data_IF_733844283314
#
_entry.id   IF_733844283314
#
_cell.length_a   1.000
_cell.length_b   1.000
_cell.length_c   1.000
_cell.angle_alpha   90.00
_cell.angle_beta   90.00
_cell.angle_gamma   90.00
#
_symmetry.space_group_name_H-M   'P 1'
#
loop_
_entity.id
_entity.type
_entity.pdbx_description
1 polymer ?
#
# COMPACT_ATOMS: atom_id res chain seq x y z
N UNK A 1 55.50 -18.32 21.61
CA UNK A 1 55.21 -16.90 21.53
C UNK A 1 54.01 -16.31 20.36
N UNK A 2 53.73 -17.04 18.95
CA UNK A 2 52.81 -16.67 17.74
C UNK A 2 51.38 -17.32 18.44
N UNK A 3 50.89 -18.20 19.35
CA UNK A 3 49.58 -18.88 19.47
C UNK A 3 48.99 -17.41 20.49
N UNK A 4 49.10 -16.62 21.41
CA UNK A 4 48.33 -15.69 21.62
C UNK A 4 48.35 -14.38 21.52
N UNK A 5 49.26 -14.09 19.96
CA UNK A 5 48.60 -13.16 19.17
C UNK A 5 47.90 -13.28 18.26
N UNK A 6 47.43 -14.21 17.66
CA UNK A 6 46.43 -14.86 17.20
C UNK A 6 45.08 -14.69 17.67
N UNK A 7 44.65 -15.40 19.45
CA UNK A 7 43.83 -14.98 19.91
C UNK A 7 43.15 -13.51 20.05
N UNK A 8 44.37 -12.85 20.17
CA UNK A 8 44.09 -11.29 20.79
C UNK A 8 43.43 -10.85 19.35
N UNK A 9 43.79 -11.03 18.29
CA UNK A 9 43.48 -10.52 16.83
C UNK A 9 41.69 -11.11 16.42
N UNK A 10 41.99 -12.15 16.89
CA UNK A 10 39.94 -13.13 16.69
C UNK A 10 39.40 -11.88 17.81
N UNK A 11 39.91 -12.21 18.62
CA UNK A 11 38.78 -10.96 19.75
C UNK A 11 38.52 -9.58 19.06
N UNK A 12 39.36 -8.94 18.95
CA UNK A 12 39.45 -7.16 18.65
C UNK A 12 38.41 -7.39 17.21
N UNK A 13 39.08 -7.98 16.11
CA UNK A 13 37.58 -8.53 15.39
C UNK A 13 36.38 -8.70 15.51
N UNK A 14 36.08 -8.97 16.47
CA UNK A 14 34.51 -9.62 16.88
C UNK A 14 33.94 -8.26 17.52
N UNK A 15 34.70 -8.08 17.55
CA UNK A 15 34.27 -6.34 18.56
C UNK A 15 33.60 -5.02 18.04
N UNK A 16 33.77 -5.16 16.57
CA UNK A 16 33.57 -4.60 15.65
C UNK A 16 32.42 -4.38 14.73
N UNK A 17 31.57 -5.31 15.01
CA UNK A 17 30.08 -5.50 14.23
C UNK A 17 29.69 -4.18 14.53
N UNK A 18 29.48 -2.89 13.81
CA UNK A 18 28.88 -2.24 13.87
C UNK A 18 27.16 -3.06 14.18
N UNK A 19 26.58 -2.99 15.12
CA UNK A 19 25.31 -2.89 15.45
C UNK A 19 24.19 -1.69 14.36
N UNK A 20 24.16 -2.00 12.95
CA UNK A 20 23.56 -1.36 12.22
C UNK A 20 22.12 -1.31 12.91
N UNK A 21 21.58 -0.96 13.78
CA UNK A 21 19.88 -1.07 14.63
C UNK A 21 19.79 -0.45 13.21
N UNK A 22 19.69 -0.80 11.70
CA UNK A 22 18.50 0.05 10.94
C UNK A 22 17.29 0.02 11.96
N UNK A 23 17.08 1.48 12.57
CA UNK A 23 15.99 1.76 12.88
C UNK A 23 14.70 2.23 11.59
N UNK A 24 14.37 0.92 11.13
CA UNK A 24 12.92 0.69 10.34
C UNK A 24 12.04 1.68 11.03
N UNK A 25 11.90 2.93 11.09
CA UNK A 25 11.12 4.37 10.83
C UNK A 25 9.80 2.87 9.47
N UNK A 26 8.81 2.47 10.45
CA UNK A 26 7.94 2.07 9.26
C UNK A 26 7.26 3.16 8.64
N UNK A 27 7.41 3.74 8.10
CA UNK A 27 7.10 4.59 6.65
C UNK A 27 6.33 3.98 6.11
N UNK A 28 4.90 4.31 6.41
CA UNK A 28 3.88 3.75 5.94
C UNK A 28 4.34 3.50 4.03
N UNK A 29 3.98 2.18 3.81
CA UNK A 29 4.45 2.16 2.20
C UNK A 29 3.42 2.82 1.63
N UNK A 30 3.38 4.47 1.70
CA UNK A 30 2.10 4.98 0.16
C UNK A 30 2.58 4.99 -1.46
N UNK A 31 3.68 3.77 -1.81
CA UNK A 31 3.52 3.64 -2.72
C UNK A 31 4.12 2.04 -2.84
N UNK A 32 3.93 1.97 -4.19
CA UNK A 32 4.76 0.48 -4.64
C UNK A 32 4.75 0.10 -5.72
N UNK A 33 5.95 -0.67 -6.34
CA UNK A 33 5.91 -1.24 -7.74
C UNK A 33 6.09 -2.81 -7.61
N UNK A 34 5.33 -3.43 -8.25
CA UNK A 34 5.45 -4.55 -8.38
C UNK A 34 6.72 -4.96 -9.50
N UNK A 35 7.41 -6.32 -9.46
CA UNK A 35 8.28 -7.26 -10.17
C UNK A 35 7.51 -6.95 -12.03
N UNK A 36 8.37 -6.64 -12.65
CA UNK A 36 8.16 -6.91 -13.96
C UNK A 36 7.92 -7.97 -14.57
N UNK A 37 6.75 -7.79 -15.62
CA UNK A 37 6.33 -9.07 -16.09
C UNK A 37 6.92 -9.40 -17.84
N UNK A 38 7.28 -9.76 -18.38
CA UNK A 38 7.41 -10.02 -19.96
C UNK A 38 6.67 -9.82 -20.84
N UNK A 39 6.09 -8.94 -21.27
CA UNK A 39 5.06 -9.00 -22.44
C UNK A 39 4.87 -8.31 -23.67
N UNK A 40 4.75 -8.69 -24.52
CA UNK A 40 4.88 -8.60 -26.12
C UNK A 40 6.40 -7.91 -26.43
N UNK A 41 7.82 -8.52 -25.33
CA UNK A 41 8.76 -8.01 -25.97
C UNK A 41 9.45 -6.78 -25.02
N UNK A 42 8.42 -6.05 -23.99
CA UNK A 42 8.49 -5.54 -23.85
C UNK A 42 8.90 -5.63 -21.60
N UNK A 43 9.51 -5.71 -21.05
CA UNK A 43 9.12 -5.20 -19.20
C UNK A 43 8.23 -4.54 -18.71
N UNK A 44 7.02 -4.44 -18.77
CA UNK A 44 5.59 -4.53 -17.97
C UNK A 44 5.66 -4.45 -16.64
N UNK A 45 5.08 -3.58 -16.08
CA UNK A 45 4.97 -3.13 -14.50
C UNK A 45 3.43 -2.62 -14.09
N UNK A 46 3.18 -2.80 -13.03
CA UNK A 46 2.46 -1.77 -12.11
C UNK A 46 2.93 -1.37 -10.92
N UNK A 47 2.30 0.10 -10.90
CA UNK A 47 2.94 1.07 -10.06
C UNK A 47 1.26 1.46 -8.70
N UNK A 48 1.67 1.49 -8.08
CA UNK A 48 0.72 2.10 -7.24
C UNK A 48 1.04 3.27 -6.47
N UNK A 49 0.09 4.38 -6.36
CA UNK A 49 0.56 5.44 -5.11
C UNK A 49 -0.97 5.84 -4.46
N UNK A 50 -0.91 5.84 -3.62
CA UNK A 50 -1.64 6.05 -2.42
C UNK A 50 -1.13 7.54 -2.23
N UNK A 51 -2.61 8.31 -1.92
CA UNK A 51 -2.38 10.05 -1.27
C UNK A 51 -4.01 10.23 -0.19
N UNK A 52 -3.20 10.31 0.36
CA UNK A 52 -1.96 10.87 1.47
C UNK A 52 -1.46 9.77 1.73
N UNK A 53 0.00 9.69 1.59
CA UNK A 53 0.98 8.52 1.71
C UNK A 53 1.46 7.94 3.12
N UNK A 54 0.68 9.07 3.84
CA UNK A 54 0.80 8.26 5.65
C UNK A 54 -0.91 8.57 5.83
N UNK A 55 -1.60 7.42 5.29
CA UNK A 55 -2.99 8.05 5.45
C UNK A 55 -3.52 6.92 6.68
N UNK A 56 -4.14 7.91 7.79
CA UNK A 56 -3.92 6.93 9.10
C UNK A 56 -5.91 6.88 9.42
N UNK A 57 -5.71 5.78 9.98
CA UNK A 57 -7.54 5.60 10.33
C UNK A 57 -8.05 6.30 11.25
N UNK A 58 -9.04 7.29 10.31
CA UNK A 58 -9.96 8.13 11.63
C UNK A 58 -9.69 9.51 11.25
N UNK A 59 -8.03 9.25 11.00
CA UNK A 59 -8.28 11.06 10.12
C UNK A 59 -8.57 11.78 9.31
N UNK A 60 -8.72 10.64 8.06
CA UNK A 60 -8.98 10.63 6.92
C UNK A 60 -9.85 10.10 6.23
N UNK A 61 -11.08 10.59 5.62
CA UNK A 61 -12.15 10.17 4.96
C UNK A 61 -12.26 9.61 3.77
N UNK A 62 -11.04 9.71 3.18
CA UNK A 62 -10.88 9.80 1.41
C UNK A 62 -9.38 9.42 1.27
N UNK A 63 -8.81 8.08 0.42
CA UNK A 63 -7.78 8.28 0.07
C UNK A 63 -7.75 8.71 -1.67
N UNK A 64 -6.82 8.71 -2.54
CA UNK A 64 -6.77 8.37 -3.94
C UNK A 64 -5.82 7.23 -3.90
N UNK A 65 -5.88 6.35 -4.68
CA UNK A 65 -5.22 5.17 -5.02
C UNK A 65 -4.86 5.21 -6.91
N UNK A 66 -4.03 5.51 -7.23
CA UNK A 66 -3.29 5.59 -8.66
C UNK A 66 -2.78 4.52 -8.72
N UNK A 67 -3.37 4.08 -9.59
CA UNK A 67 -2.49 2.77 -10.85
C UNK A 67 -2.55 3.00 -11.88
N UNK A 68 -0.77 2.55 -12.26
CA UNK A 68 -0.02 2.90 -13.74
C UNK A 68 0.42 1.39 -14.08
N UNK A 69 0.35 1.37 -15.36
CA UNK A 69 0.42 0.46 -16.15
C UNK A 69 1.37 0.84 -17.26
N UNK A 70 2.98 0.38 -17.07
CA UNK A 70 3.74 1.16 -18.27
C UNK A 70 4.95 0.12 -18.68
N UNK A 71 5.66 0.25 -19.66
CA UNK A 71 6.56 -0.20 -20.02
C UNK A 71 7.78 0.36 -18.59
N UNK A 72 8.42 -0.59 -18.18
CA UNK A 72 9.34 -0.21 -17.19
C UNK A 72 11.00 0.84 -18.07
N UNK A 73 11.35 -0.21 -18.97
CA UNK A 73 12.44 0.33 -19.88
C UNK A 73 12.09 1.40 -20.40
N UNK A 74 11.32 2.22 -21.01
CA UNK A 74 10.73 3.66 -21.59
C UNK A 74 10.10 3.80 -20.85
N UNK A 75 9.32 3.91 -20.15
CA UNK A 75 8.54 4.38 -18.70
C UNK A 75 7.28 5.13 -19.32
N UNK A 76 7.09 4.31 -20.07
CA UNK A 76 5.76 4.97 -21.07
C UNK A 76 4.45 4.46 -20.70
N UNK A 77 3.35 5.23 -20.30
CA UNK A 77 2.01 4.10 -20.09
C UNK A 77 1.33 3.00 -21.20
N UNK A 78 1.27 2.30 -20.91
CA UNK A 78 0.45 1.58 -22.07
C UNK A 78 -1.30 2.16 -21.86
N UNK A 79 -1.64 2.20 -23.16
CA UNK A 79 -3.04 2.60 -23.50
C UNK A 79 -4.44 1.94 -23.73
N UNK A 80 -5.13 2.45 -23.01
CA UNK A 80 -6.61 1.80 -22.75
C UNK A 80 -6.66 0.44 -21.96
N UNK A 81 -6.48 0.74 -21.29
CA UNK A 81 -6.53 -0.44 -20.64
C UNK A 81 -7.54 -0.85 -19.37
N UNK A 82 -7.80 -2.40 -19.14
CA UNK A 82 -8.51 -2.45 -18.30
C UNK A 82 -8.12 -3.51 -17.38
N UNK A 83 -8.37 -2.66 -16.04
CA UNK A 83 -7.91 -3.29 -14.93
C UNK A 83 -9.05 -3.95 -14.29
N UNK A 84 -8.64 -5.24 -13.38
CA UNK A 84 -9.83 -5.64 -12.14
C UNK A 84 -8.28 -5.05 -11.13
N UNK A 85 -8.96 -4.29 -10.29
CA UNK A 85 -8.35 -4.11 -8.91
C UNK A 85 -9.14 -4.86 -8.01
N UNK A 86 -8.24 -5.74 -6.78
CA UNK A 86 -8.74 -5.73 -5.75
C UNK A 86 -8.02 -5.58 -4.40
N UNK A 87 -8.71 -5.54 -3.59
CA UNK A 87 -8.05 -4.94 -2.65
C UNK A 87 -7.97 -6.12 -1.10
N UNK A 88 -7.19 -6.51 -0.48
CA UNK A 88 -6.70 -7.76 0.40
C UNK A 88 -6.13 -6.76 1.78
N UNK A 89 -7.25 -7.38 2.63
CA UNK A 89 -5.88 -7.59 4.16
C UNK A 89 -6.14 -8.65 5.25
N UNK A 90 -4.94 -8.88 5.45
CA UNK A 90 -4.63 -10.00 6.32
C UNK A 90 -5.30 -11.54 5.44
N UNK A 91 -5.55 -11.43 3.98
CA UNK A 91 -6.04 -12.91 3.27
C UNK A 91 -7.63 -12.36 2.66
N UNK A 92 -8.15 -11.53 3.66
CA UNK A 92 -9.54 -11.20 3.17
C UNK A 92 -9.67 -10.62 2.07
N UNK A 93 -10.35 -10.66 1.44
CA UNK A 93 -11.00 -9.75 0.11
C UNK A 93 -11.86 -8.67 0.82
N UNK A 94 -11.57 -7.80 0.53
CA UNK A 94 -12.29 -6.21 1.27
C UNK A 94 -13.57 -5.52 -0.39
N UNK A 95 -12.84 -5.28 -1.37
CA UNK A 95 -13.14 -5.21 -2.64
C UNK A 95 -12.46 -5.49 -4.38
N UNK A 96 -13.69 -5.64 -5.12
CA UNK A 96 -13.03 -6.22 -6.36
C UNK A 96 -13.89 -5.71 -7.28
N UNK A 97 -13.25 -4.64 -8.25
CA UNK A 97 -13.85 -4.00 -9.51
C UNK A 97 -13.68 -3.98 -10.62
N UNK A 98 -14.00 -3.80 -11.64
CA UNK A 98 -13.38 -3.89 -13.03
C UNK A 98 -13.21 -2.40 -13.49
N UNK A 99 -11.96 -1.57 -13.59
CA UNK A 99 -12.01 -0.60 -13.92
C UNK A 99 -11.38 -0.18 -15.23
N UNK A 100 -11.59 0.96 -15.96
CA UNK A 100 -10.89 1.44 -17.56
C UNK A 100 -10.35 2.35 -17.48
N UNK A 101 -9.36 2.74 -18.34
CA UNK A 101 -8.47 3.84 -18.23
C UNK A 101 -8.08 4.08 -19.49
N UNK A 102 -7.59 5.11 -20.39
CA UNK A 102 -7.63 5.70 -21.40
C UNK A 102 -6.10 5.91 -22.04
N UNK A 103 -5.72 6.23 -20.74
CA UNK A 103 -4.17 6.76 -20.93
C UNK A 103 -2.91 6.17 -19.85
N UNK A 104 -3.37 4.73 -19.48
CA UNK A 104 -2.89 3.82 -18.67
C UNK A 104 -2.72 4.12 -17.34
N UNK A 105 -3.64 5.48 -16.80
CA UNK A 105 -2.95 5.99 -15.34
C UNK A 105 -4.64 6.13 -14.66
N UNK A 106 -4.54 5.19 -14.12
CA UNK A 106 -6.46 4.71 -13.26
C UNK A 106 -6.38 5.56 -11.94
N UNK A 107 -6.82 6.25 -11.79
CA UNK A 107 -7.22 7.31 -10.28
C UNK A 107 -8.65 6.88 -9.88
N UNK A 108 -8.51 6.46 -8.39
CA UNK A 108 -9.49 5.69 -7.80
C UNK A 108 -9.78 6.45 -6.48
N UNK A 109 -10.77 6.99 -6.12
CA UNK A 109 -11.12 7.55 -4.86
C UNK A 109 -11.39 6.29 -3.69
N UNK A 110 -11.06 6.46 -2.86
CA UNK A 110 -11.63 5.27 -1.72
C UNK A 110 -11.61 5.96 -0.59
N UNK A 111 -13.24 5.57 -0.31
CA UNK A 111 -13.85 6.01 1.08
C UNK A 111 -13.91 4.91 1.93
N UNK A 112 -13.09 4.89 3.54
CA UNK A 112 -13.37 4.28 4.07
C UNK A 112 -14.61 4.28 4.83
N UNK A 113 -15.53 3.12 4.88
CA UNK A 113 -16.73 3.04 5.97
C UNK A 113 -16.86 1.62 7.00
N UNK A 114 -17.35 1.70 7.96
CA UNK A 114 -16.52 1.19 8.87
C UNK A 114 -18.08 -0.20 9.29
N UNK A 115 -19.39 0.79 9.02
CA UNK A 115 -20.50 -0.41 8.68
C UNK A 115 -20.65 -1.34 8.23
N UNK A 116 -20.34 -2.83 8.22
CA UNK A 116 -20.54 -4.00 7.52
C UNK A 116 -21.10 -4.80 8.34
N UNK A 117 -22.66 -5.70 8.09
CA UNK A 117 -22.43 -6.94 8.61
C UNK A 117 -23.20 -7.84 7.88
N UNK A 118 -22.01 -7.83 6.73
CA UNK A 118 -21.69 -9.06 6.05
C UNK A 118 -21.13 -9.97 6.54
N UNK A 119 -21.47 -10.98 6.41
CA UNK A 119 -19.55 -12.33 6.13
C UNK A 119 -18.83 -11.78 5.62
N UNK A 120 -18.94 -11.30 4.78
CA UNK A 120 -17.86 -11.77 3.92
C UNK A 120 -17.77 -9.71 3.55
N UNK A 121 -16.69 -8.87 3.99
CA UNK A 121 -16.78 -7.92 3.54
C UNK A 121 -16.74 -7.01 2.53
N UNK A 122 -15.90 -7.97 1.05
CA UNK A 122 -16.38 -7.25 0.06
C UNK A 122 -17.52 -6.97 -0.43
N UNK A 123 -18.54 -7.98 0.14
CA UNK A 123 -20.31 -7.39 0.05
C UNK A 123 -20.58 -6.08 0.65
N UNK A 124 -20.11 -5.15 1.55
CA UNK A 124 -20.63 -4.18 1.76
C UNK A 124 -20.16 -3.01 1.10
N UNK A 125 -19.06 -3.14 -0.07
CA UNK A 125 -18.26 -2.63 -1.09
C UNK A 125 -19.07 -1.64 -2.01
N UNK A 126 -19.14 -0.62 -2.02
CA UNK A 126 -19.90 -0.27 -3.03
C UNK A 126 -19.33 0.50 -4.09
N UNK A 127 -19.57 0.66 -5.64
CA UNK A 127 -18.84 1.03 -6.54
C UNK A 127 -19.57 2.41 -7.43
N UNK A 128 -19.27 3.44 -7.46
CA UNK A 128 -19.96 4.03 -7.70
C UNK A 128 -18.73 5.22 -9.30
N UNK A 129 -19.38 5.28 -10.31
CA UNK A 129 -18.40 6.09 -11.56
C UNK A 129 -19.50 5.76 -12.34
N UNK A 130 -18.95 6.61 -13.75
CA UNK A 130 -19.29 5.97 -15.25
C UNK A 130 -18.93 4.69 -15.65
N UNK A 131 -19.72 3.91 -16.44
CA UNK A 131 -19.52 2.54 -16.84
C UNK A 131 -18.38 2.91 -18.59
N UNK A 132 -17.64 2.59 -18.90
CA UNK A 132 -17.07 2.01 -19.98
C UNK A 132 -18.35 1.10 -20.67
N UNK A 133 -18.61 1.14 -21.98
CA UNK A 133 -19.70 0.58 -22.37
C UNK A 133 -19.14 -0.58 -23.09
N UNK A 134 -18.02 -0.51 -23.64
CA UNK A 134 -17.33 -1.84 -24.34
C UNK A 134 -16.34 -3.03 -22.86
N UNK A 135 -15.77 -2.23 -22.47
CA UNK A 135 -15.09 -3.07 -21.12
C UNK A 135 -15.88 -3.10 -20.42
N UNK A 136 -16.92 -2.48 -19.69
CA UNK A 136 -17.93 -2.22 -18.62
C UNK A 136 -17.31 -2.07 -17.01
N UNK A 137 -15.65 -1.60 -17.65
CA UNK A 137 -14.90 -0.93 -16.48
C UNK A 137 -15.63 0.24 -15.64
N UNK A 138 -15.21 0.99 -14.46
CA UNK A 138 -15.57 2.13 -13.82
C UNK A 138 -14.37 3.02 -14.86
N UNK A 139 -14.81 3.99 -15.20
CA UNK A 139 -13.84 5.22 -15.83
C UNK A 139 -13.87 6.67 -14.82
N UNK A 140 -12.71 7.11 -15.42
CA UNK A 140 -13.24 8.59 -15.44
C UNK A 140 -13.78 9.33 -16.31
N UNK A 141 -15.04 10.52 -15.70
CA UNK A 141 -15.50 10.64 -16.34
C UNK A 141 -15.57 12.29 -16.30
N UNK A 142 -15.35 13.70 -16.77
CA UNK A 142 -14.76 14.84 -16.74
C UNK A 142 -13.89 14.89 -15.32
N UNK A 143 -14.41 15.43 -14.49
CA UNK A 143 -14.07 15.50 -13.45
C UNK A 143 -14.22 14.29 -12.39
N UNK A 144 -15.08 13.84 -12.54
CA UNK A 144 -15.72 12.30 -12.05
C UNK A 144 -14.39 11.25 -12.00
N UNK A 145 -14.00 10.85 -11.01
CA UNK A 145 -13.22 9.82 -10.55
C UNK A 145 -14.04 8.67 -10.41
N UNK A 146 -13.75 7.12 -10.52
CA UNK A 146 -14.41 6.21 -9.70
C UNK A 146 -14.28 5.67 -8.36
N UNK A 147 -15.23 6.04 -7.78
CA UNK A 147 -15.34 5.33 -6.02
C UNK A 147 -15.85 4.28 -5.22
N UNK A 148 -14.22 3.87 -4.89
CA UNK A 148 -14.52 2.46 -4.09
C UNK A 148 -14.95 3.15 -2.31
N UNK A 149 -16.35 2.22 -2.39
CA UNK A 149 -16.32 2.89 -0.61
C UNK A 149 -17.34 1.50 0.27
N UNK A 150 -16.25 1.40 1.21
CA UNK A 150 -16.73 -0.32 1.97
C UNK A 150 -15.68 -0.26 3.10
N UNK A 151 -15.37 -1.18 3.62
CA UNK A 151 -14.70 -1.60 4.89
C UNK A 151 -12.61 -1.73 4.26
N UNK A 152 -12.42 -0.63 3.86
CA UNK A 152 -11.14 -1.00 3.29
C UNK A 152 -10.57 0.73 3.97
N UNK A 153 -9.47 0.63 4.36
CA UNK A 153 -8.78 1.32 4.92
C UNK A 153 -9.36 1.75 6.56
N UNK A 154 -9.70 0.87 7.21
CA UNK A 154 -10.87 0.86 8.10
C UNK A 154 -9.50 0.17 9.40
N UNK A 155 -8.50 -0.61 9.18
CA UNK A 155 -7.74 -1.04 10.26
C UNK A 155 -6.28 -0.61 9.72
N UNK A 156 -5.46 -0.50 11.02
CA UNK A 156 -3.98 -0.44 10.20
C UNK A 156 -3.44 -1.53 10.08
N UNK A 157 -2.54 -1.40 9.08
CA UNK A 157 -1.93 -2.93 8.55
C UNK A 157 -1.36 -2.78 6.99
N UNK A 158 -0.63 -3.27 6.66
CA UNK A 158 -0.43 -3.83 5.21
C UNK A 158 -1.76 -4.28 4.44
N UNK A 159 -2.02 -3.81 3.27
CA UNK A 159 -2.62 -3.77 1.94
C UNK A 159 -2.28 -4.52 0.97
N UNK A 160 -2.55 -5.93 0.57
CA UNK A 160 -2.24 -6.36 -0.58
C UNK A 160 -3.36 -5.60 -1.63
N UNK A 161 -2.84 -4.80 -2.71
CA UNK A 161 -3.24 -4.77 -3.76
C UNK A 161 -3.07 -5.33 -5.14
N UNK A 162 -3.84 -6.35 -5.45
CA UNK A 162 -3.65 -7.46 -6.41
C UNK A 162 -4.32 -6.55 -8.03
N UNK A 163 -3.58 -6.16 -8.70
CA UNK A 163 -3.85 -5.75 -10.10
C UNK A 163 -4.31 -6.70 -11.18
N UNK A 164 -4.73 -6.81 -11.50
CA UNK A 164 -5.03 -7.95 -12.88
C UNK A 164 -5.51 -6.85 -14.14
N UNK A 165 -4.72 -6.89 -15.14
CA UNK A 165 -4.39 -6.23 -16.84
C UNK A 165 -5.22 -7.36 -17.27
N UNK A 166 -6.89 -7.02 -17.70
CA UNK A 166 -7.65 -7.72 -18.73
C UNK A 166 -7.39 -7.88 -20.18
N UNK A 167 -7.20 -6.58 -20.12
CA UNK A 167 -6.80 -6.04 -21.29
C UNK A 167 -5.97 -4.86 -21.87
N UNK A 168 -5.70 -4.35 -22.93
CA UNK A 168 -4.65 -3.57 -23.55
C UNK A 168 -4.53 -3.23 -24.50
N UNK A 169 -4.71 -2.13 -25.32
CA UNK A 169 -4.30 -1.82 -26.73
C UNK A 169 -3.27 -1.08 -27.40
N UNK A 170 -2.52 -0.91 -26.36
CA UNK A 170 -0.61 -0.33 -26.91
C UNK A 170 -0.05 -1.39 -25.90
N UNK A 171 0.88 -2.15 -26.87
CA UNK A 171 1.16 -2.71 -27.70
C UNK A 171 -0.21 -3.17 -28.26
N UNK A 172 -0.66 -3.27 -29.23
CA UNK A 172 -1.40 -3.60 -30.61
C UNK A 172 -2.42 -4.97 -30.24
N UNK A 173 -1.48 -5.69 -29.19
CA UNK A 173 -1.49 -7.50 -28.63
C UNK A 173 -2.53 -7.59 -27.43
N UNK A 174 -3.61 -8.14 -27.94
CA UNK A 174 -4.48 -8.83 -26.87
C UNK A 174 -3.82 -9.63 -26.13
N UNK A 175 -4.05 -9.28 -24.79
CA UNK A 175 -3.74 -10.01 -23.02
C UNK A 175 -4.27 -11.36 -23.30
N UNK A 176 -3.48 -12.43 -23.89
CA UNK A 176 -3.88 -13.63 -24.16
C UNK A 176 -4.24 -14.52 -22.35
N UNK A 177 -3.71 -14.23 -21.96
CA UNK A 177 -3.72 -14.71 -20.19
C UNK A 177 -3.48 -13.14 -19.75
N UNK A 178 -4.62 -13.23 -18.62
CA UNK A 178 -3.81 -11.89 -17.66
C UNK A 178 -2.88 -11.60 -16.62
N UNK A 179 -2.24 -10.74 -17.30
CA UNK A 179 -1.36 -10.56 -16.08
C UNK A 179 -1.34 -9.79 -15.12
N UNK A 180 -0.73 -10.71 -13.57
CA UNK A 180 -0.91 -10.43 -12.18
C UNK A 180 -0.37 -9.85 -11.38
N UNK A 181 -0.13 -8.44 -11.40
CA UNK A 181 0.77 -8.18 -10.05
C UNK A 181 0.35 -7.43 -9.38
N UNK A 182 1.13 -7.98 -7.93
CA UNK A 182 1.12 -7.69 -6.31
C UNK A 182 1.61 -6.62 -6.13
N UNK A 183 1.17 -5.53 -5.54
CA UNK A 183 1.18 -4.53 -4.84
C UNK A 183 1.04 -4.23 -3.36
N UNK A 184 1.52 -3.41 -2.60
CA UNK A 184 1.33 -3.24 -1.06
C UNK A 184 1.56 -1.86 -0.89
N UNK A 185 0.14 -1.48 -0.14
CA UNK A 185 0.22 -0.48 0.67
C UNK A 185 -0.03 -0.42 2.31
N UNK A 186 0.34 0.94 3.19
CA UNK A 186 0.55 0.24 4.47
C UNK A 186 -0.35 1.48 5.10
N UNK A 187 -1.22 1.25 6.00
CA UNK A 187 -2.14 1.97 6.71
C UNK A 187 -1.91 2.61 8.56
N UNK A 188 -1.93 3.48 8.17
CA UNK A 188 -1.17 4.14 9.92
C UNK A 188 -2.30 4.11 10.71
N UNK A 189 -2.40 3.38 12.06
CA UNK A 189 -3.48 3.46 12.82
C UNK A 189 -2.87 4.09 14.42
N UNK A 190 -3.25 4.80 14.32
CA UNK A 190 -3.02 5.80 16.00
C UNK A 190 -3.23 4.54 17.06
N UNK A 191 -2.25 3.86 17.59
CA UNK A 191 -1.83 3.35 18.59
C UNK A 191 -2.41 4.82 20.00
N UNK A 192 -3.39 5.20 20.54
CA UNK A 192 -3.18 5.58 21.49
C UNK A 192 -2.84 4.90 22.81
N UNK A 193 -1.59 4.85 23.02
CA UNK A 193 -1.07 3.91 24.62
C UNK A 193 -1.58 4.98 25.38
N UNK A 194 -2.94 4.22 25.69
CA UNK A 194 -3.21 4.86 27.02
C UNK A 194 -2.05 4.07 28.45
N UNK A 195 -1.57 4.84 28.66
CA UNK A 195 -0.24 4.09 30.06
C UNK A 195 -1.26 4.02 31.03
N UNK A 196 -1.81 2.67 31.62
CA UNK A 196 -2.23 2.57 32.54
C UNK A 196 -1.81 3.38 33.82
N UNK A 197 -2.95 3.96 34.35
CA UNK A 197 -2.98 4.82 35.41
C UNK A 197 -1.91 4.19 36.48
N UNK A 198 -2.26 2.97 36.38
CA UNK A 198 -1.56 1.82 37.72
C UNK A 198 0.05 2.29 37.48
N UNK A 199 0.39 3.06 36.31
CA UNK A 199 1.97 3.71 36.09
C UNK A 199 2.59 4.50 36.15
N UNK A 200 1.86 5.57 36.76
CA UNK A 200 1.80 7.15 36.97
C UNK A 200 2.19 6.39 37.96
N UNK A 201 4.37 6.72 38.49
CA UNK A 201 4.45 6.86 39.65
C UNK A 201 4.69 8.31 40.27
N UNK A 202 4.10 8.60 41.69
CA UNK A 202 4.09 9.96 41.30
C UNK A 202 5.52 10.21 41.93
N UNK A 203 6.09 11.25 40.99
CA UNK A 203 7.34 12.10 41.31
C UNK A 203 7.39 12.78 42.46
N UNK A 204 7.75 12.23 43.90
CA UNK A 204 7.81 13.40 44.66
C UNK A 204 9.32 13.97 44.28
N UNK A 205 9.12 15.31 44.06
CA UNK A 205 10.09 15.76 44.02
C UNK A 205 10.27 16.71 45.42
N UNK A 206 11.15 15.95 46.02
CA UNK A 206 11.62 16.42 46.98
C UNK A 206 12.85 17.50 47.07
N UNK A 207 12.25 19.14 47.28
CA UNK A 207 12.99 20.26 46.30
C UNK A 207 14.44 19.86 48.00
N UNK A 208 15.18 19.57 47.55
CA UNK A 208 17.04 20.11 48.88
C UNK A 208 16.57 21.10 49.42
N UNK A 209 16.20 22.56 49.69
CA UNK A 209 16.05 23.80 49.83
C UNK A 209 15.50 24.08 51.30
N UNK A 210 14.53 22.63 51.86
CA UNK A 210 13.90 22.94 53.11
C UNK A 210 14.63 23.18 54.66
N UNK A 211 16.17 22.93 54.85
CA UNK A 211 16.96 22.24 55.78
C UNK A 211 17.43 23.91 56.17
N UNK A 212 17.46 24.93 56.19
CA UNK A 212 18.43 25.89 56.98
C UNK A 212 17.57 26.78 57.70
#
# INVERSE_FOLDING_TARGET
>A
MYHKIIILTVLVGLACIPLFSDDVFGHGLGADIAPPISFAGMQVTVSIVMNPSDFTVGEVDRANLQVRFYDQGTNTNLESVTYRVQVFQAGELLAREIFFDKDGELNIQIRPQKECFEPQLWRCTVYQGARDPISGGLYERGSGVPVIKGPIFIKGGLYNISVVIEGATSPKTLVAEPLVFDTFVSVAQNQYFSIPEAFAVPVTIKTYYDDV
#
